data_IF_704774443693
#
_entry.id   IF_704774443693
#
_cell.length_a   1.000
_cell.length_b   1.000
_cell.length_c   1.000
_cell.angle_alpha   90.00
_cell.angle_beta   90.00
_cell.angle_gamma   90.00
#
_symmetry.space_group_name_H-M   'P 1'
#
loop_
_entity.id
_entity.type
_entity.pdbx_description
1 polymer ?
#
# COMPACT_ATOMS: atom_id res chain seq x y z
N UNK A 1 -8.71 -21.17 -3.08
CA UNK A 1 -9.29 -19.49 -3.05
C UNK A 1 -9.27 -19.05 -4.42
N UNK A 2 -10.86 -19.17 -4.68
CA UNK A 2 -11.68 -18.83 -6.10
C UNK A 2 -10.80 -17.31 -6.61
N UNK A 3 -9.94 -17.04 -7.43
CA UNK A 3 -9.27 -16.21 -8.29
C UNK A 3 -10.37 -15.20 -8.95
N UNK A 4 -11.46 -15.51 -9.14
CA UNK A 4 -12.28 -14.55 -10.36
C UNK A 4 -13.36 -13.54 -9.79
N UNK A 5 -12.90 -13.49 -8.53
CA UNK A 5 -13.40 -12.05 -7.79
C UNK A 5 -13.39 -11.03 -6.57
N UNK A 6 -12.40 -10.98 -7.04
CA UNK A 6 -11.69 -9.27 -6.87
C UNK A 6 -11.97 -8.23 -7.26
N UNK A 7 -12.89 -7.29 -6.56
CA UNK A 7 -13.35 -5.97 -7.07
C UNK A 7 -12.57 -5.26 -6.52
N UNK A 8 -12.15 -4.56 -7.48
CA UNK A 8 -11.09 -3.07 -7.02
C UNK A 8 -11.66 -2.31 -6.29
N UNK A 9 -13.50 -1.80 -6.41
CA UNK A 9 -13.53 -0.84 -5.21
C UNK A 9 -14.15 -1.53 -4.26
N UNK A 10 -14.45 -2.64 -4.36
CA UNK A 10 -15.10 -3.27 -2.68
C UNK A 10 -13.58 -3.89 -1.60
N UNK A 11 -12.71 -4.51 -2.31
CA UNK A 11 -11.77 -5.02 -1.82
C UNK A 11 -10.51 -4.04 -1.31
N UNK A 12 -10.21 -3.27 -1.50
CA UNK A 12 -9.38 -1.77 -1.42
C UNK A 12 -8.58 -1.90 0.19
N UNK A 13 -9.09 -2.70 0.82
CA UNK A 13 -8.28 -3.12 2.10
C UNK A 13 -7.36 -4.29 1.97
N UNK A 14 -7.99 -4.91 1.28
CA UNK A 14 -6.94 -5.92 0.26
C UNK A 14 -5.64 -6.23 -0.42
N UNK A 15 -6.73 -5.08 -1.55
CA UNK A 15 -5.91 -4.87 -2.77
C UNK A 15 -4.03 -4.19 -2.54
N UNK A 16 -4.91 -2.45 -1.56
CA UNK A 16 -3.75 -1.40 -1.36
C UNK A 16 -2.72 -2.66 -0.47
N UNK A 17 -2.70 -3.07 0.68
CA UNK A 17 -1.60 -3.51 1.16
C UNK A 17 -0.85 -4.92 0.29
N UNK A 18 -1.83 -5.91 -0.07
CA UNK A 18 -1.04 -6.65 -0.68
C UNK A 18 -0.11 -6.34 -1.90
N UNK A 19 -0.81 -5.60 -2.39
CA UNK A 19 0.05 -4.91 -3.90
C UNK A 19 1.65 -4.74 -3.30
N UNK A 20 1.30 -3.32 -2.52
CA UNK A 20 2.72 -2.50 -1.31
C UNK A 20 3.42 -3.89 -0.33
N UNK A 21 2.94 -5.15 -0.11
CA UNK A 21 3.35 -5.62 0.46
C UNK A 21 4.61 -6.79 -0.62
N UNK A 22 4.12 -7.02 -1.98
CA UNK A 22 4.96 -7.54 -2.64
C UNK A 22 5.82 -6.53 -3.53
N UNK A 23 6.06 -5.42 -2.82
CA UNK A 23 6.88 -4.16 -4.05
C UNK A 23 8.19 -4.13 -2.86
N UNK A 24 8.92 -3.92 -3.78
CA UNK A 24 10.41 -3.76 -3.53
C UNK A 24 10.72 -2.02 -3.81
N UNK A 25 11.94 -1.42 -3.33
CA UNK A 25 12.56 -0.17 -3.67
C UNK A 25 12.19 -0.23 -5.20
N UNK A 26 13.12 -1.15 -5.96
CA UNK A 26 13.11 -1.30 -7.85
C UNK A 26 11.87 -1.54 -7.91
N UNK A 27 10.83 -1.80 -7.84
CA UNK A 27 9.10 -1.59 -8.62
C UNK A 27 8.45 -1.03 -8.12
N UNK A 28 8.86 -0.03 -6.54
CA UNK A 28 8.04 0.59 -6.08
C UNK A 28 6.99 1.84 -7.32
N UNK A 29 7.77 2.41 -7.40
CA UNK A 29 7.78 3.89 -8.47
C UNK A 29 6.50 3.21 -9.82
N UNK A 30 6.17 1.71 -10.26
CA UNK A 30 5.73 1.42 -11.08
C UNK A 30 4.23 1.08 -10.50
N UNK A 31 4.67 -0.62 -9.14
CA UNK A 31 3.68 -0.68 -8.48
C UNK A 31 2.68 0.55 -7.61
N UNK A 32 3.00 1.63 -7.35
CA UNK A 32 2.52 2.68 -6.57
C UNK A 32 1.84 3.25 -7.85
N UNK A 33 1.75 3.58 -9.13
CA UNK A 33 1.34 4.26 -10.16
C UNK A 33 0.58 3.68 -10.81
N UNK A 34 0.30 2.42 -10.75
CA UNK A 34 -0.88 1.13 -10.61
C UNK A 34 -1.68 1.59 -9.63
N UNK A 35 -2.08 1.80 -8.59
CA UNK A 35 -2.58 1.97 -7.56
C UNK A 35 -2.86 3.07 -7.42
N UNK A 36 -2.82 4.44 -7.66
CA UNK A 36 -2.58 6.06 -8.00
C UNK A 36 -3.41 5.90 -9.01
N UNK A 37 -3.58 4.64 -10.02
CA UNK A 37 -4.43 4.46 -11.36
C UNK A 37 -6.22 4.08 -10.92
N UNK A 38 -6.12 3.46 -9.56
CA UNK A 38 -7.41 3.35 -9.37
C UNK A 38 -7.84 3.65 -8.13
N UNK A 39 -7.03 4.31 -7.29
CA UNK A 39 -7.21 4.79 -5.63
C UNK A 39 -6.36 6.41 -5.68
N UNK A 40 -7.18 7.15 -4.60
CA UNK A 40 -6.57 8.24 -4.62
C UNK A 40 -5.54 8.11 -3.69
N UNK A 41 -4.11 8.77 -3.56
CA UNK A 41 -3.56 8.87 -2.37
C UNK A 41 -4.36 9.04 -0.94
N UNK A 42 -5.14 9.55 -0.17
CA UNK A 42 -6.00 9.63 1.05
C UNK A 42 -6.75 8.03 1.09
N UNK A 43 -7.17 8.01 -0.02
CA UNK A 43 -7.28 5.74 0.13
C UNK A 43 -6.42 4.99 0.37
N UNK A 44 -5.38 4.98 -0.28
CA UNK A 44 -4.04 4.23 -0.46
C UNK A 44 -3.22 4.52 1.32
N UNK A 45 -3.69 6.00 1.92
CA UNK A 45 -2.60 6.15 2.97
C UNK A 45 -3.52 5.53 4.20
N UNK A 46 -5.48 5.69 3.71
CA UNK A 46 -6.21 5.55 5.04
C UNK A 46 -5.58 3.76 5.35
N UNK A 47 -5.79 2.89 4.31
CA UNK A 47 -5.99 1.53 3.93
C UNK A 47 -4.76 0.59 4.47
N UNK A 48 -3.39 1.69 3.91
CA UNK A 48 -2.23 1.40 4.14
C UNK A 48 -2.03 1.74 6.08
N UNK A 49 -2.11 3.35 6.36
CA UNK A 49 -2.09 2.42 7.95
C UNK A 49 -3.34 1.62 8.77
N UNK A 50 -4.35 1.07 8.40
CA UNK A 50 -5.14 0.76 9.38
C UNK A 50 -4.79 -1.12 9.14
N UNK A 51 -3.79 -1.71 7.47
CA UNK A 51 -3.86 -3.07 7.29
C UNK A 51 -4.02 -4.30 7.63
N UNK A 52 -3.42 -4.18 9.12
CA UNK A 52 -3.20 -5.95 9.56
C UNK A 52 -2.32 -6.45 8.79
N UNK A 53 -1.99 -6.15 7.53
CA UNK A 53 -0.46 -6.91 6.79
C UNK A 53 0.72 -5.94 7.33
N UNK A 54 2.22 -7.32 7.05
CA UNK A 54 3.31 -6.98 7.72
C UNK A 54 4.12 -5.67 6.87
N UNK A 55 3.73 -5.26 6.09
CA UNK A 55 4.51 -4.12 5.46
C UNK A 55 5.41 -3.24 5.63
N UNK A 56 6.85 -3.63 5.37
CA UNK A 56 8.21 -3.05 5.16
C UNK A 56 8.16 -1.72 5.96
N UNK A 57 8.38 -0.80 6.68
CA UNK A 57 8.76 0.33 7.01
C UNK A 57 9.75 1.22 6.20
N UNK A 58 10.04 0.82 5.01
CA UNK A 58 10.76 1.41 4.26
C UNK A 58 9.46 1.57 2.88
N UNK A 59 9.04 0.47 2.89
CA UNK A 59 7.74 0.64 2.06
C UNK A 59 6.81 2.09 2.03
N UNK A 60 6.90 1.87 3.81
CA UNK A 60 5.79 2.67 4.38
C UNK A 60 6.38 4.29 4.05
N UNK A 61 7.95 4.28 4.26
CA UNK A 61 8.62 5.80 4.29
C UNK A 61 8.26 6.10 2.27
N UNK A 62 8.33 5.16 1.57
CA UNK A 62 8.55 5.70 0.40
C UNK A 62 7.21 6.07 -0.09
N UNK A 63 6.11 5.46 0.42
CA UNK A 63 4.98 5.87 0.47
C UNK A 63 4.47 7.55 0.65
N UNK A 64 5.31 7.43 2.08
CA UNK A 64 5.74 8.56 2.37
C UNK A 64 6.00 9.83 2.34
N UNK A 65 7.13 9.49 1.54
CA UNK A 65 8.06 10.65 0.47
C UNK A 65 7.12 10.60 -0.97
N UNK A 66 6.46 10.03 -1.36
CA UNK A 66 5.97 9.80 -2.80
C UNK A 66 4.54 11.01 -2.32
N UNK A 67 4.04 10.90 -1.04
CA UNK A 67 2.92 11.86 -1.14
C UNK A 67 3.15 12.73 -0.01
N UNK A 68 4.52 13.46 0.19
CA UNK A 68 4.95 14.55 1.08
C UNK A 68 4.04 14.24 2.38
N UNK A 69 4.20 13.27 2.92
CA UNK A 69 3.37 13.10 3.91
C UNK A 69 4.31 12.67 5.61
N UNK A 70 4.22 12.67 6.71
CA UNK A 70 5.20 12.41 7.55
C UNK A 70 4.83 10.62 7.29
N UNK A 71 6.35 10.31 7.38
CA UNK A 71 6.56 8.88 7.76
C UNK A 71 6.01 7.92 9.07
N UNK A 72 5.71 7.40 8.79
CA UNK A 72 4.53 6.28 9.47
C UNK A 72 5.19 4.67 9.47
N UNK A 73 5.25 4.12 10.36
CA UNK A 73 5.46 3.05 10.56
C UNK A 73 4.08 1.68 10.92
N UNK A 74 4.12 1.19 11.20
CA UNK A 74 2.88 0.37 11.18
C UNK A 74 3.44 -1.04 12.63
N UNK A 75 4.62 -1.23 12.30
CA UNK A 75 5.32 -2.33 13.13
C UNK A 75 6.57 -1.37 13.53
N UNK A 76 6.78 -1.09 14.85
CA UNK A 76 7.85 -0.97 16.15
C UNK A 76 8.78 -2.02 15.47
N UNK A 77 9.96 -1.62 15.04
CA UNK A 77 10.81 -2.72 15.43
C UNK A 77 11.04 -2.70 16.52
N UNK A 78 11.38 -4.01 17.07
CA UNK A 78 11.57 -4.26 18.92
C UNK A 78 12.76 -4.34 18.60
#
# INVERSE_FOLDING_TARGET
>A
MDHSKLNLSRDKDIIIPRALFATTPETFATDILKLEQYYSQTIILKYLKSTKERISNEVCAMVAKRYNVPTFARFKQI
#
